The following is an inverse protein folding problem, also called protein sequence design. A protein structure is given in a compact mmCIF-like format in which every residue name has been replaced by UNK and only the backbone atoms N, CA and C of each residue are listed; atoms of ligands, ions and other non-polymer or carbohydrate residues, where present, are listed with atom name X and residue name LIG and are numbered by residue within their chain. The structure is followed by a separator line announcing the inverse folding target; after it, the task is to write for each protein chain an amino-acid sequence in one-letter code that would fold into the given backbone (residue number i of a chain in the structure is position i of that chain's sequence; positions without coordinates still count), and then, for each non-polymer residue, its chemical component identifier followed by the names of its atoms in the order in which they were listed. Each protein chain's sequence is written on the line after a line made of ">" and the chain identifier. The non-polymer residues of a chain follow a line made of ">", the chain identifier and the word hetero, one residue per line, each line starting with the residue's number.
data_IF_017091631653
#
_entry.id   IF_017091631653
#
_cell.length_a   1.000
_cell.length_b   1.000
_cell.length_c   1.000
_cell.angle_alpha   90.00
_cell.angle_beta   90.00
_cell.angle_gamma   90.00
#
_symmetry.space_group_name_H-M   'P 1'
#
loop_
_entity.id
_entity.type
_entity.pdbx_description
1 polymer ?
#
# COMPACT_ATOMS: atom_id res chain seq x y z
N UNK A 1 10.56 -28.09 67.40
CA UNK A 1 9.22 -28.60 66.08
C UNK A 1 8.10 -27.41 65.96
N UNK A 2 8.28 -27.05 64.54
CA UNK A 2 7.41 -26.59 63.69
C UNK A 2 6.12 -27.09 63.44
N UNK A 3 4.95 -26.28 63.15
CA UNK A 3 4.94 -25.20 62.94
C UNK A 3 3.38 -24.71 63.68
N UNK A 4 3.34 -23.00 64.13
CA UNK A 4 2.19 -22.05 63.91
C UNK A 4 1.83 -21.98 62.95
N UNK A 5 -0.23 -21.75 63.04
CA UNK A 5 -0.83 -21.42 61.79
C UNK A 5 -1.29 -19.85 62.59
N UNK A 6 -1.65 -19.06 61.73
CA UNK A 6 -1.88 -17.44 62.44
C UNK A 6 -3.19 -17.71 61.87
N UNK A 7 -4.01 -16.85 62.71
CA UNK A 7 -4.78 -15.52 62.59
C UNK A 7 -5.25 -14.27 63.47
N UNK A 8 -4.81 -13.74 62.64
CA UNK A 8 -4.84 -12.04 63.11
C UNK A 8 -6.14 -11.51 62.79
N UNK A 9 -7.19 -11.63 63.65
CA UNK A 9 -7.32 -10.36 65.43
C UNK A 9 -7.23 -8.66 64.31
N UNK A 10 -8.90 -7.65 64.17
CA UNK A 10 -8.73 -6.68 64.83
C UNK A 10 -10.49 -6.51 64.53
N UNK A 11 -11.65 -6.56 65.32
CA UNK A 11 -11.90 -5.77 66.30
C UNK A 11 -12.52 -4.22 65.91
N UNK A 12 -13.83 -4.14 65.49
CA UNK A 12 -14.44 -3.23 66.66
C UNK A 12 -14.58 -1.68 66.00
N UNK A 13 -15.77 -0.59 66.02
CA UNK A 13 -17.10 -0.80 66.47
C UNK A 13 -17.17 0.51 66.53
N UNK A 14 -19.04 0.63 66.76
CA UNK A 14 -19.74 1.85 67.23
C UNK A 14 -21.02 1.91 66.04
N UNK A 15 -22.34 1.69 66.33
CA UNK A 15 -23.31 1.96 67.23
C UNK A 15 -23.94 3.66 66.27
N UNK A 16 -25.11 3.74 66.25
CA UNK A 16 -26.19 3.65 66.61
C UNK A 16 -27.74 3.77 65.73
N UNK A 17 -28.30 2.90 66.60
CA UNK A 17 -30.32 2.85 66.26
C UNK A 17 -30.90 3.92 64.49
N UNK A 18 -32.40 3.49 64.45
CA UNK A 18 -33.67 2.70 64.82
C UNK A 18 -34.27 2.70 63.62
N UNK A 19 -35.58 2.26 63.72
CA UNK A 19 -36.31 1.02 64.68
C UNK A 19 -36.80 -0.24 62.88
N UNK A 20 -37.84 -1.12 63.71
CA UNK A 20 -38.57 -1.91 62.50
C UNK A 20 -40.01 -1.62 62.23
N UNK A 21 -40.59 -2.66 61.66
CA UNK A 21 -42.05 -3.12 61.63
C UNK A 21 -43.05 -2.26 60.48
N UNK A 22 -44.10 -2.37 59.94
CA UNK A 22 -44.91 -4.19 59.73
C UNK A 22 -45.11 -4.64 58.57
N UNK A 23 -45.63 -5.72 58.11
CA UNK A 23 -46.26 -6.27 56.37
C UNK A 23 -47.67 -6.68 56.50
N UNK A 24 -47.66 -6.40 54.94
CA UNK A 24 -48.72 -7.61 54.39
C UNK A 24 -50.31 -6.81 54.49
N UNK A 25 -50.80 -6.55 53.18
CA UNK A 25 -51.06 -8.03 52.36
C UNK A 25 -51.42 -8.62 51.12
N UNK A 26 -51.43 -9.63 50.64
CA UNK A 26 -52.05 -9.77 49.01
C UNK A 26 -53.83 -10.19 48.93
N UNK A 27 -54.14 -9.32 47.46
CA UNK A 27 -55.28 -10.41 47.42
C UNK A 27 -55.13 -9.90 45.84
N UNK A 28 -55.80 -11.34 45.11
CA UNK A 28 -56.14 -11.81 43.78
C UNK A 28 -56.51 -11.26 42.62
N UNK A 29 -56.91 -11.49 41.40
CA UNK A 29 -57.07 -10.59 40.10
C UNK A 29 -58.02 -11.28 39.75
N UNK A 30 -58.90 -9.93 39.10
CA UNK A 30 -60.12 -10.17 38.22
C UNK A 30 -59.71 -10.00 36.60
N UNK A 31 -60.12 -11.20 35.89
CA UNK A 31 -60.48 -11.20 34.34
C UNK A 31 -61.56 -10.65 33.56
N UNK A 32 -60.93 -10.56 32.12
CA UNK A 32 -61.32 -10.48 30.83
C UNK A 32 -62.79 -9.29 30.82
N UNK A 33 -63.51 -8.71 29.64
CA UNK A 33 -62.84 -9.86 28.38
C UNK A 33 -62.57 -8.67 27.56
N UNK A 34 -62.13 -9.56 26.14
CA UNK A 34 -61.83 -9.24 24.76
C UNK A 34 -62.84 -8.30 24.02
N UNK A 35 -62.45 -7.51 23.28
CA UNK A 35 -62.54 -7.19 21.42
C UNK A 35 -61.06 -6.86 20.49
N UNK A 36 -61.20 -7.42 19.73
CA UNK A 36 -60.60 -7.72 18.64
C UNK A 36 -60.62 -6.49 17.74
N UNK A 37 -59.61 -5.66 16.67
CA UNK A 37 -58.78 -6.26 16.84
C UNK A 37 -57.74 -5.26 15.39
N UNK A 38 -56.39 -4.72 15.36
CA UNK A 38 -56.12 -4.13 14.88
C UNK A 38 -54.55 -5.15 14.52
N UNK A 39 -54.21 -5.43 13.57
CA UNK A 39 -52.97 -6.43 13.60
C UNK A 39 -51.82 -5.35 12.79
N UNK A 40 -50.96 -4.46 13.56
CA UNK A 40 -49.79 -3.70 13.49
C UNK A 40 -48.95 -4.60 12.91
N UNK A 41 -49.07 -4.55 11.66
CA UNK A 41 -47.34 -4.75 10.79
C UNK A 41 -46.25 -4.15 11.61
N UNK A 42 -45.59 -5.04 11.98
CA UNK A 42 -44.35 -4.68 12.88
C UNK A 42 -43.54 -4.08 11.53
N UNK A 43 -42.47 -2.47 12.24
CA UNK A 43 -41.25 -2.20 11.61
C UNK A 43 -40.59 -3.06 11.01
N UNK A 44 -39.65 -3.93 10.06
CA UNK A 44 -38.47 -4.77 10.05
C UNK A 44 -37.77 -4.25 11.03
N UNK A 45 -37.15 -5.31 12.21
CA UNK A 45 -36.21 -4.81 13.08
C UNK A 45 -35.06 -4.57 12.44
N UNK A 46 -34.64 -3.21 13.04
CA UNK A 46 -33.32 -2.65 13.07
C UNK A 46 -32.19 -3.89 12.13
N UNK A 47 -31.52 -3.27 10.87
CA UNK A 47 -30.28 -4.66 11.01
C UNK A 47 -29.16 -4.23 11.67
N UNK A 48 -28.91 -5.47 12.29
CA UNK A 48 -27.65 -5.49 13.15
C UNK A 48 -27.00 -5.11 12.81
N UNK A 49 -26.12 -3.94 12.75
CA UNK A 49 -24.84 -3.40 11.90
C UNK A 49 -23.99 -4.11 11.49
N UNK A 50 -23.67 -5.75 12.35
CA UNK A 50 -22.58 -6.39 12.65
C UNK A 50 -23.17 -7.87 11.89
N UNK A 51 -24.34 -7.90 11.10
CA UNK A 51 -25.01 -8.89 10.37
C UNK A 51 -23.73 -9.48 9.35
N UNK A 52 -22.95 -10.61 8.95
CA UNK A 52 -22.50 -10.96 8.26
C UNK A 52 -23.31 -10.98 6.93
N UNK A 53 -23.07 -10.60 5.47
CA UNK A 53 -23.30 -10.07 4.71
C UNK A 53 -24.11 -11.80 4.05
N UNK A 54 -25.09 -12.16 4.33
CA UNK A 54 -25.38 -13.68 3.82
C UNK A 54 -25.79 -13.37 1.99
N UNK A 55 -24.99 -13.35 1.55
CA UNK A 55 -25.47 -13.20 -0.73
C UNK A 55 -26.60 -14.60 -0.32
N UNK A 56 -27.23 -14.48 -0.49
CA UNK A 56 -28.51 -15.56 -1.06
C UNK A 56 -28.19 -15.93 -2.69
N UNK A 57 -27.66 -16.72 -3.10
CA UNK A 57 -27.46 -16.99 -4.17
C UNK A 57 -28.61 -17.59 -5.31
N UNK A 58 -30.15 -17.93 -4.65
CA UNK A 58 -30.69 -17.84 -4.97
C UNK A 58 -31.53 -16.62 -5.97
N UNK A 59 -30.96 -15.60 -5.15
CA UNK A 59 -32.14 -14.15 -5.74
C UNK A 59 -31.44 -13.78 -6.70
N UNK A 60 -31.05 -14.58 -8.19
CA UNK A 60 -30.77 -14.21 -9.73
C UNK A 60 -32.01 -14.43 -10.30
N UNK A 61 -32.20 -13.03 -10.96
CA UNK A 61 -33.37 -12.89 -11.93
C UNK A 61 -32.99 -13.68 -13.20
N UNK A 62 -31.58 -13.89 -13.45
CA UNK A 62 -31.00 -14.49 -14.88
C UNK A 62 -30.31 -15.87 -14.17
N UNK A 63 -30.54 -16.73 -15.07
CA UNK A 63 -29.45 -17.87 -14.79
C UNK A 63 -28.54 -18.07 -15.36
N UNK A 64 -27.00 -17.59 -14.30
CA UNK A 64 -25.42 -17.27 -14.65
C UNK A 64 -25.18 -18.80 -15.49
N UNK A 65 -24.96 -18.10 -16.61
CA UNK A 65 -24.00 -18.83 -17.39
C UNK A 65 -22.85 -20.04 -16.50
N UNK A 66 -22.78 -21.02 -16.85
CA UNK A 66 -21.94 -22.33 -16.06
C UNK A 66 -20.18 -22.37 -16.87
N UNK A 67 -19.83 -21.13 -16.36
CA UNK A 67 -18.38 -21.27 -16.96
C UNK A 67 -17.51 -22.09 -15.75
N UNK A 68 -16.82 -23.14 -16.63
CA UNK A 68 -15.83 -23.85 -16.00
C UNK A 68 -14.69 -23.32 -14.97
N UNK A 69 -14.43 -23.53 -14.00
CA UNK A 69 -13.49 -22.84 -13.12
C UNK A 69 -12.39 -22.57 -13.43
N UNK A 70 -11.67 -23.11 -14.50
CA UNK A 70 -10.25 -23.10 -14.99
C UNK A 70 -10.55 -22.09 -15.83
N UNK A 71 -12.02 -21.73 -16.73
CA UNK A 71 -12.47 -20.73 -17.26
C UNK A 71 -12.34 -19.08 -16.44
N UNK A 72 -12.68 -18.98 -15.49
CA UNK A 72 -12.66 -18.15 -14.59
C UNK A 72 -11.26 -17.95 -13.65
N UNK A 73 -10.38 -18.78 -13.40
CA UNK A 73 -8.82 -18.90 -13.02
C UNK A 73 -8.02 -18.17 -14.47
N UNK A 74 -8.21 -18.72 -15.60
CA UNK A 74 -7.77 -18.33 -16.80
C UNK A 74 -8.18 -16.91 -16.96
N UNK A 75 -8.97 -16.33 -17.20
CA UNK A 75 -9.40 -15.19 -17.06
C UNK A 75 -8.95 -13.84 -16.23
N UNK A 76 -9.37 -14.66 -14.56
CA UNK A 76 -8.72 -13.64 -13.88
C UNK A 76 -7.18 -13.22 -14.20
N UNK A 77 -6.50 -14.16 -14.11
CA UNK A 77 -5.12 -14.26 -14.08
C UNK A 77 -4.66 -13.23 -16.00
N UNK A 78 -5.66 -13.73 -16.45
CA UNK A 78 -5.30 -12.76 -18.22
C UNK A 78 -5.77 -10.90 -17.58
N UNK A 79 -6.88 -10.86 -17.31
CA UNK A 79 -7.12 -9.74 -16.83
C UNK A 79 -6.46 -9.09 -15.40
N UNK A 80 -5.69 -8.95 -14.68
CA UNK A 80 -4.58 -8.82 -13.95
C UNK A 80 -3.73 -8.49 -14.73
N UNK A 81 -2.70 -9.87 -15.68
CA UNK A 81 -2.21 -9.05 -16.65
C UNK A 81 -2.52 -8.42 -17.17
N UNK A 82 -3.61 -7.98 -17.41
CA UNK A 82 -3.88 -6.54 -18.67
C UNK A 82 -4.35 -5.18 -18.05
N UNK A 83 -4.65 -5.59 -16.47
CA UNK A 83 -4.86 -4.27 -15.73
C UNK A 83 -3.40 -3.61 -15.62
N UNK A 84 -2.75 -5.05 -15.09
CA UNK A 84 -0.94 -4.46 -15.01
C UNK A 84 0.18 -3.45 -16.16
N UNK A 85 -0.37 -4.10 -17.46
CA UNK A 85 0.27 -3.54 -17.95
C UNK A 85 -0.40 -2.23 -18.51
N UNK A 86 -1.82 -1.73 -18.40
CA UNK A 86 -2.48 -0.40 -18.61
C UNK A 86 -1.75 0.40 -17.62
N UNK A 87 -1.67 -0.50 -16.44
CA UNK A 87 -1.07 0.68 -15.10
C UNK A 87 0.38 1.17 -15.82
N UNK A 88 1.34 0.16 -15.79
CA UNK A 88 2.87 0.37 -16.57
C UNK A 88 2.95 0.72 -18.08
N UNK A 89 2.09 0.87 -18.62
CA UNK A 89 1.59 1.72 -19.84
C UNK A 89 1.49 3.50 -19.50
N UNK A 90 0.01 3.64 -18.61
CA UNK A 90 -0.10 4.42 -17.89
C UNK A 90 0.75 6.00 -16.99
N UNK A 91 1.30 4.57 -16.63
CA UNK A 91 2.50 5.27 -15.26
C UNK A 91 3.76 6.14 -16.57
N UNK A 92 4.33 5.33 -17.30
CA UNK A 92 5.31 5.86 -18.40
C UNK A 92 4.96 7.13 -19.18
N UNK A 93 3.59 6.95 -19.64
CA UNK A 93 3.02 7.56 -20.58
C UNK A 93 2.48 9.60 -19.77
N UNK A 94 2.46 9.25 -19.00
CA UNK A 94 2.12 10.55 -17.93
C UNK A 94 3.53 11.09 -17.65
N UNK A 95 4.90 10.29 -17.18
CA UNK A 95 6.04 10.50 -17.06
C UNK A 95 6.70 11.39 -18.43
N UNK A 96 6.42 10.95 -19.62
CA UNK A 96 6.78 11.18 -20.93
C UNK A 96 6.26 12.51 -21.66
N UNK A 97 5.19 12.97 -21.26
CA UNK A 97 4.53 14.23 -20.89
C UNK A 97 5.62 15.55 -21.48
N UNK A 98 6.30 15.55 -20.11
CA UNK A 98 7.71 16.93 -20.14
C UNK A 98 8.64 16.34 -21.46
N UNK A 99 8.94 15.24 -21.84
CA UNK A 99 9.73 15.34 -23.23
C UNK A 99 9.21 15.01 -24.46
N UNK A 100 8.05 14.90 -24.96
CA UNK A 100 6.83 14.95 -25.84
C UNK A 100 6.99 16.45 -26.04
N UNK A 101 6.87 17.13 -25.21
CA UNK A 101 6.34 18.95 -25.46
C UNK A 101 7.53 19.58 -25.38
N UNK A 102 8.90 19.36 -24.80
CA UNK A 102 9.72 19.76 -24.59
C UNK A 102 10.81 19.02 -25.31
N UNK A 103 11.95 19.85 -26.02
CA UNK A 103 13.33 19.07 -26.38
C UNK A 103 13.85 18.02 -24.91
N UNK A 104 14.18 16.87 -25.64
CA UNK A 104 14.66 15.64 -24.51
C UNK A 104 15.99 16.07 -23.99
N UNK A 105 16.19 17.16 -23.28
CA UNK A 105 16.94 17.68 -22.40
C UNK A 105 17.09 17.79 -21.10
N UNK A 106 18.03 17.73 -20.75
CA UNK A 106 18.41 17.42 -19.37
C UNK A 106 17.48 18.08 -18.69
N UNK A 107 16.46 18.05 -17.71
CA UNK A 107 15.97 19.87 -16.98
C UNK A 107 16.53 19.33 -15.99
N UNK A 108 16.88 20.21 -15.33
CA UNK A 108 17.46 20.72 -13.63
C UNK A 108 18.57 20.87 -13.77
N UNK A 109 19.40 21.66 -12.54
CA UNK A 109 21.33 21.37 -12.52
C UNK A 109 21.68 20.44 -12.52
N UNK A 110 20.71 19.58 -11.33
CA UNK A 110 21.56 18.39 -10.69
C UNK A 110 21.90 17.11 -11.91
N UNK A 111 20.97 16.69 -12.28
CA UNK A 111 21.26 15.59 -13.52
C UNK A 111 22.12 15.55 -14.66
N UNK A 112 22.82 16.86 -14.43
CA UNK A 112 23.87 17.09 -15.66
C UNK A 112 25.24 16.90 -14.96
N UNK A 113 25.52 16.50 -13.54
CA UNK A 113 26.89 15.48 -13.54
C UNK A 113 26.26 14.00 -13.41
N UNK A 114 25.43 13.73 -13.09
CA UNK A 114 24.93 12.23 -13.68
C UNK A 114 25.06 11.48 -15.05
N UNK A 115 25.09 13.04 -15.72
CA UNK A 115 25.44 12.70 -17.15
C UNK A 115 26.25 12.53 -17.69
N UNK A 116 27.01 13.72 -17.09
CA UNK A 116 28.93 13.53 -17.58
C UNK A 116 29.54 12.02 -17.10
N UNK A 117 28.73 12.27 -15.82
CA UNK A 117 29.68 10.86 -14.90
C UNK A 117 29.38 9.42 -15.73
N UNK A 118 27.91 9.10 -16.53
CA UNK A 118 27.66 8.46 -17.39
C UNK A 118 28.56 8.12 -18.30
N UNK A 119 28.56 9.48 -19.17
CA UNK A 119 29.45 9.56 -20.25
C UNK A 119 31.08 9.35 -19.78
N UNK A 120 31.69 9.65 -18.86
CA UNK A 120 33.02 9.40 -18.66
C UNK A 120 33.01 7.33 -18.51
N UNK A 121 31.65 7.07 -17.80
CA UNK A 121 31.99 5.80 -17.64
C UNK A 121 31.83 4.64 -18.97
N UNK A 122 30.59 5.44 -19.87
CA UNK A 122 31.12 4.71 -20.81
C UNK A 122 31.98 5.08 -22.17
N UNK A 123 32.30 6.01 -22.20
CA UNK A 123 33.69 6.18 -22.53
C UNK A 123 35.15 5.92 -22.48
N UNK A 124 35.52 5.85 -21.24
CA UNK A 124 36.77 5.23 -20.27
C UNK A 124 36.74 3.66 -19.58
N UNK A 125 35.26 3.29 -19.53
CA UNK A 125 35.04 2.56 -18.85
C UNK A 125 34.93 2.19 -17.32
N UNK A 126 34.26 1.23 -17.02
CA UNK A 126 34.09 0.86 -15.27
C UNK A 126 35.14 1.47 -14.46
N UNK A 127 36.00 0.90 -14.38
CA UNK A 127 37.94 1.01 -13.62
C UNK A 127 38.22 2.44 -14.14
N UNK A 128 38.36 2.96 -15.04
CA UNK A 128 38.66 4.65 -15.20
C UNK A 128 37.89 4.92 -14.68
N UNK A 129 36.09 5.02 -14.79
CA UNK A 129 35.19 5.81 -13.80
C UNK A 129 35.37 6.04 -12.11
N UNK A 130 35.42 4.49 -11.76
CA UNK A 130 36.07 4.35 -10.61
C UNK A 130 37.32 5.22 -9.76
N UNK A 131 38.31 5.05 -10.41
CA UNK A 131 39.37 5.99 -10.15
C UNK A 131 39.59 7.75 -10.83
N UNK A 132 38.38 7.97 -10.87
CA UNK A 132 38.26 8.94 -11.51
C UNK A 132 38.24 10.01 -10.79
N UNK A 133 39.30 10.81 -11.42
CA UNK A 133 39.24 12.61 -10.78
C UNK A 133 39.01 13.48 -11.79
N UNK A 134 38.03 14.41 -10.80
CA UNK A 134 37.63 15.73 -11.86
C UNK A 134 38.26 16.58 -11.50
N UNK A 135 39.20 17.81 -12.45
CA UNK A 135 40.14 18.88 -11.92
C UNK A 135 39.61 19.66 -12.36
N UNK A 136 38.37 19.64 -13.03
CA UNK A 136 37.07 20.92 -13.09
C UNK A 136 36.12 21.45 -11.89
N UNK A 137 35.61 20.01 -11.72
CA UNK A 137 35.04 20.44 -10.02
C UNK A 137 35.92 21.12 -9.50
N UNK A 138 35.28 22.49 -8.25
CA UNK A 138 35.80 22.66 -7.28
C UNK A 138 37.71 23.59 -7.53
N UNK A 139 37.62 24.38 -8.48
CA UNK A 139 39.28 24.83 -8.04
C UNK A 139 39.38 25.57 -7.15
N UNK A 140 40.68 25.03 -7.03
CA UNK A 140 42.09 24.76 -7.23
C UNK A 140 42.02 23.22 -7.09
N UNK A 141 41.02 22.45 -6.27
CA UNK A 141 41.29 21.03 -5.69
C UNK A 141 40.93 20.02 -6.22
N UNK A 142 39.98 20.01 -6.93
CA UNK A 142 39.08 19.47 -7.83
C UNK A 142 38.34 18.51 -7.13
N UNK A 143 37.88 17.25 -7.25
CA UNK A 143 36.90 16.15 -6.77
C UNK A 143 37.30 14.81 -7.35
N UNK A 144 37.53 13.75 -6.72
CA UNK A 144 37.57 12.53 -6.36
C UNK A 144 36.44 11.72 -6.66
N UNK A 145 35.90 11.66 -7.81
CA UNK A 145 34.57 11.14 -7.94
C UNK A 145 33.83 9.93 -7.61
N UNK A 146 34.75 9.01 -8.27
CA UNK A 146 34.70 7.76 -8.32
C UNK A 146 33.97 7.13 -6.05
N UNK A 147 35.01 7.49 -5.37
CA UNK A 147 34.91 7.35 -4.39
C UNK A 147 33.94 8.27 -3.19
N UNK A 148 33.07 9.54 -4.15
CA UNK A 148 32.19 10.16 -3.54
C UNK A 148 31.17 10.13 -4.45
N UNK A 149 30.72 9.31 -5.01
CA UNK A 149 29.15 9.08 -6.18
C UNK A 149 28.79 7.43 -5.85
N UNK A 150 27.38 7.97 -5.72
CA UNK A 150 26.64 6.66 -5.86
C UNK A 150 26.70 6.00 -7.08
N UNK A 151 27.29 4.80 -8.24
CA UNK A 151 27.45 4.69 -9.40
C UNK A 151 26.38 4.30 -9.70
N UNK A 152 25.08 3.87 -9.14
CA UNK A 152 24.24 2.92 -9.78
C UNK A 152 23.50 3.36 -10.72
N UNK A 153 22.68 4.79 -10.74
CA UNK A 153 22.63 5.19 -11.97
C UNK A 153 23.43 5.02 -13.10
N UNK A 154 24.42 5.48 -13.13
CA UNK A 154 25.47 5.54 -14.13
C UNK A 154 25.92 4.18 -14.50
N UNK A 155 25.90 3.06 -13.67
CA UNK A 155 26.33 1.91 -14.45
C UNK A 155 25.22 1.56 -15.04
N UNK A 156 23.48 1.43 -14.67
CA UNK A 156 22.37 1.03 -14.69
C UNK A 156 21.95 1.18 -16.36
N UNK A 157 22.69 3.50 -16.90
CA UNK A 157 22.53 3.84 -17.68
C UNK A 157 23.49 3.46 -18.91
N UNK A 158 24.79 2.99 -18.54
CA UNK A 158 26.01 2.41 -19.13
C UNK A 158 25.78 1.19 -19.57
N UNK A 159 24.92 0.06 -19.09
CA UNK A 159 24.65 -1.36 -19.24
C UNK A 159 23.47 -1.19 -20.32
N UNK A 160 22.46 -0.48 -20.39
CA UNK A 160 21.59 -0.17 -20.84
C UNK A 160 22.09 0.01 -22.13
N UNK A 161 22.91 1.32 -22.42
CA UNK A 161 23.38 2.00 -23.29
C UNK A 161 24.14 0.64 -24.46
N UNK A 162 24.84 0.14 -23.82
CA UNK A 162 26.12 -0.96 -23.95
C UNK A 162 24.60 -2.22 -24.71
N UNK A 163 24.03 -2.34 -24.23
CA UNK A 163 23.21 -3.33 -24.84
C UNK A 163 22.54 -2.98 -26.53
N UNK A 164 21.75 -1.47 -25.81
CA UNK A 164 21.52 -1.10 -27.29
C UNK A 164 22.55 -0.64 -28.31
N UNK A 165 23.90 -0.37 -28.05
CA UNK A 165 24.40 -0.81 -28.79
C UNK A 165 25.06 -2.16 -29.37
N UNK A 166 25.01 -3.30 -28.84
CA UNK A 166 25.46 -4.46 -29.21
C UNK A 166 24.03 -4.96 -29.79
N UNK A 167 22.82 -4.64 -30.34
CA UNK A 167 21.64 -5.24 -31.36
C UNK A 167 21.59 -4.29 -32.36
N UNK A 168 23.08 -3.12 -32.68
CA UNK A 168 22.94 -2.28 -33.70
C UNK A 168 22.17 -1.01 -33.67
N UNK A 169 21.55 -0.56 -32.03
CA UNK A 169 21.15 0.84 -32.37
C UNK A 169 21.38 2.09 -31.83
N UNK A 170 22.36 2.72 -32.58
CA UNK A 170 23.16 3.66 -32.33
C UNK A 170 22.14 5.23 -31.29
N UNK A 171 22.24 4.83 -30.28
CA UNK A 171 21.17 6.00 -29.49
C UNK A 171 22.49 6.69 -28.72
N UNK A 172 22.50 8.02 -28.73
CA UNK A 172 22.60 8.58 -27.49
C UNK A 172 23.02 8.42 -26.22
N UNK A 173 23.96 8.46 -25.27
CA UNK A 173 23.49 8.40 -23.93
C UNK A 173 22.87 9.22 -23.34
N UNK A 174 22.34 10.60 -23.97
CA UNK A 174 21.74 11.70 -22.86
C UNK A 174 20.23 10.81 -23.17
N UNK A 175 20.13 10.51 -24.49
CA UNK A 175 18.60 9.96 -24.22
C UNK A 175 18.38 8.59 -23.65
N UNK A 176 19.17 7.58 -23.65
CA UNK A 176 19.44 6.46 -22.73
C UNK A 176 19.06 7.65 -21.19
N UNK A 177 19.85 8.64 -20.62
CA UNK A 177 19.65 9.17 -19.18
C UNK A 177 18.13 9.87 -18.91
N UNK A 178 17.58 10.51 -19.91
CA UNK A 178 16.38 11.07 -19.93
C UNK A 178 15.59 10.24 -19.79
N UNK A 179 15.43 8.87 -21.09
CA UNK A 179 14.17 7.59 -20.86
C UNK A 179 14.42 6.51 -19.38
N UNK A 180 15.30 6.48 -18.76
CA UNK A 180 15.41 5.60 -17.62
C UNK A 180 14.40 6.21 -16.63
N UNK A 181 14.36 7.06 -16.43
CA UNK A 181 13.09 7.32 -15.21
C UNK A 181 11.57 7.53 -15.57
N UNK A 182 11.34 7.42 -16.67
CA UNK A 182 9.84 6.56 -17.19
C UNK A 182 9.90 5.01 -17.61
N UNK A 183 11.20 4.78 -17.78
CA UNK A 183 11.63 2.96 -18.07
C UNK A 183 11.43 2.53 -16.93
N UNK A 184 11.60 2.86 -15.63
CA UNK A 184 11.90 2.30 -14.77
C UNK A 184 10.71 2.85 -13.21
N UNK A 185 9.73 3.07 -14.08
CA UNK A 185 8.37 3.62 -13.20
C UNK A 185 7.45 2.66 -13.51
N UNK A 186 7.31 1.76 -14.68
CA UNK A 186 6.24 1.08 -15.21
C UNK A 186 6.15 -0.04 -14.40
#
# INVERSE_FOLDING_TARGET
>A
MAPRKASAAASASAAAASPARAPAPAAAPAVAPAAAAVEQVAAPAAADPDAPITWDKRKLAYPLPHFSRETIDNTESFLRFVILAFICGAAVASRLFAVIRFESIIHEFDPWFNYRATKVLVERGFYEFWNWFDPTAWYPLGRTVGGTVYPGIMVTSGVIWSFLQWINMPVDIRNVCVLLAPGFSG
#
